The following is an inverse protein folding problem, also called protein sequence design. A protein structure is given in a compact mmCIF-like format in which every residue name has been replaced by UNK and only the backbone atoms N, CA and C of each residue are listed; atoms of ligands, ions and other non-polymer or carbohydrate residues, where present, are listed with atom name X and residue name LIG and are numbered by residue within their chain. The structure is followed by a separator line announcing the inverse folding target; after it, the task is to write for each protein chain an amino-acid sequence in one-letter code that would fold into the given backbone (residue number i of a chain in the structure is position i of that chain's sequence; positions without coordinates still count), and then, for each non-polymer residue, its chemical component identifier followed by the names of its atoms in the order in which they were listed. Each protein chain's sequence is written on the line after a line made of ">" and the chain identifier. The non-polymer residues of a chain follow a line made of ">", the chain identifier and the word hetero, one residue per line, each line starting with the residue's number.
data_IF_340359706982
#
_entry.id   IF_340359706982
#
_cell.length_a   1.000
_cell.length_b   1.000
_cell.length_c   1.000
_cell.angle_alpha   90.00
_cell.angle_beta   90.00
_cell.angle_gamma   90.00
#
_symmetry.space_group_name_H-M   'P 1'
#
loop_
_entity.id
_entity.type
_entity.pdbx_description
1 polymer ?
#
# COMPACT_ATOMS: atom_id res chain seq x y z
N UNK A 1 22.41 -30.99 -62.69
CA UNK A 1 22.25 -29.23 -61.79
C UNK A 1 21.49 -29.24 -61.06
N UNK A 2 20.46 -30.29 -60.90
CA UNK A 2 18.92 -29.69 -60.07
C UNK A 2 19.68 -30.47 -58.54
N UNK A 3 20.99 -31.05 -58.07
CA UNK A 3 21.08 -31.30 -56.96
C UNK A 3 21.69 -29.89 -56.01
N UNK A 4 22.32 -29.20 -57.09
CA UNK A 4 22.99 -27.97 -56.27
C UNK A 4 21.76 -26.59 -56.36
N UNK A 5 20.71 -26.38 -56.74
CA UNK A 5 20.01 -25.82 -56.52
C UNK A 5 18.75 -26.31 -55.72
N UNK A 6 18.67 -27.99 -55.62
CA UNK A 6 17.72 -28.40 -53.69
C UNK A 6 18.98 -27.68 -52.37
N UNK A 7 20.31 -28.00 -53.00
CA UNK A 7 21.36 -27.71 -51.44
C UNK A 7 21.25 -26.19 -51.24
N UNK A 8 21.18 -25.01 -52.16
CA UNK A 8 20.77 -23.94 -52.03
C UNK A 8 19.82 -23.16 -51.12
N UNK A 9 18.77 -23.66 -51.68
CA UNK A 9 17.53 -23.86 -51.12
C UNK A 9 17.01 -24.11 -49.31
N UNK A 10 17.48 -25.69 -49.57
CA UNK A 10 17.29 -25.82 -47.94
C UNK A 10 17.91 -25.37 -47.28
N UNK A 11 19.22 -24.49 -47.37
CA UNK A 11 20.21 -23.90 -46.40
C UNK A 11 19.24 -22.74 -46.16
N UNK A 12 18.76 -22.05 -47.13
CA UNK A 12 17.93 -20.75 -46.85
C UNK A 12 16.92 -21.00 -45.64
N UNK A 13 16.16 -21.99 -45.90
CA UNK A 13 14.62 -22.39 -45.14
C UNK A 13 15.86 -22.71 -43.53
N UNK A 14 16.67 -22.92 -43.38
CA UNK A 14 17.26 -23.31 -41.87
C UNK A 14 17.97 -21.92 -41.61
N UNK A 15 18.40 -21.14 -42.17
CA UNK A 15 19.11 -19.61 -42.10
C UNK A 15 17.88 -18.78 -41.82
N UNK A 16 16.92 -19.02 -42.32
CA UNK A 16 15.18 -18.28 -41.81
C UNK A 16 14.47 -18.85 -40.35
N UNK A 17 14.39 -19.88 -40.62
CA UNK A 17 13.75 -20.60 -39.46
C UNK A 17 14.82 -20.03 -37.98
N UNK A 18 16.06 -20.10 -38.08
CA UNK A 18 16.38 -19.88 -36.68
C UNK A 18 16.85 -18.41 -36.61
N UNK A 19 17.00 -17.15 -37.51
CA UNK A 19 16.62 -16.01 -37.32
C UNK A 19 15.22 -15.42 -36.79
N UNK A 20 13.77 -16.12 -36.93
CA UNK A 20 13.01 -16.27 -36.77
C UNK A 20 12.95 -16.63 -35.02
N UNK A 21 13.17 -17.73 -34.78
CA UNK A 21 13.69 -18.31 -33.39
C UNK A 21 14.15 -17.09 -32.76
N UNK A 22 15.20 -16.34 -33.31
CA UNK A 22 16.16 -15.57 -32.34
C UNK A 22 15.40 -14.72 -31.84
N UNK A 23 14.13 -14.34 -33.25
CA UNK A 23 13.43 -13.04 -32.81
C UNK A 23 12.11 -13.07 -32.26
N UNK A 24 11.79 -14.48 -31.79
CA UNK A 24 11.12 -14.67 -30.98
C UNK A 24 11.28 -14.42 -29.55
N UNK A 25 12.72 -15.43 -28.74
CA UNK A 25 13.12 -15.19 -27.59
C UNK A 25 13.77 -14.28 -27.68
N UNK A 26 14.05 -12.89 -28.44
CA UNK A 26 13.77 -11.83 -28.10
C UNK A 26 12.64 -11.01 -27.53
N UNK A 27 11.86 -11.06 -28.33
CA UNK A 27 10.53 -10.77 -28.22
C UNK A 27 9.67 -11.25 -26.81
N UNK A 28 9.96 -12.49 -26.32
CA UNK A 28 9.88 -13.08 -25.13
C UNK A 28 10.54 -12.37 -24.04
N UNK A 29 11.75 -12.19 -24.11
CA UNK A 29 12.81 -12.16 -23.35
C UNK A 29 12.42 -10.33 -22.80
N UNK A 30 12.05 -9.65 -23.76
CA UNK A 30 11.20 -8.09 -23.82
C UNK A 30 10.15 -8.09 -22.91
N UNK A 31 9.44 -8.86 -23.12
CA UNK A 31 8.14 -9.17 -22.65
C UNK A 31 8.15 -9.24 -21.15
N UNK A 32 9.15 -10.71 -20.51
CA UNK A 32 9.26 -10.93 -19.40
C UNK A 32 9.89 -9.76 -18.66
N UNK A 33 10.61 -8.88 -19.09
CA UNK A 33 11.60 -7.63 -18.25
C UNK A 33 10.35 -6.71 -18.08
N UNK A 34 9.46 -6.61 -19.17
CA UNK A 34 8.24 -5.81 -19.46
C UNK A 34 7.43 -6.12 -17.38
N UNK A 35 7.04 -7.59 -17.63
CA UNK A 35 6.54 -7.63 -17.02
C UNK A 35 6.67 -7.49 -15.46
N UNK A 36 8.28 -7.81 -15.10
CA UNK A 36 8.85 -7.69 -14.11
C UNK A 36 8.84 -6.49 -13.40
N UNK A 37 9.04 -5.55 -14.55
CA UNK A 37 9.39 -3.88 -14.56
C UNK A 37 8.12 -3.05 -13.58
N UNK A 38 6.93 -3.76 -14.60
CA UNK A 38 6.05 -3.15 -14.26
C UNK A 38 5.14 -3.50 -13.04
N UNK A 39 5.59 -5.56 -12.62
CA UNK A 39 4.78 -5.55 -11.52
C UNK A 39 6.05 -5.10 -10.12
N UNK A 40 7.27 -4.41 -10.48
CA UNK A 40 7.32 -3.98 -9.31
C UNK A 40 7.29 -2.46 -9.36
N UNK A 41 7.05 -1.57 -10.33
CA UNK A 41 6.41 -0.48 -10.09
C UNK A 41 4.63 -0.42 -9.70
N UNK A 42 4.04 -1.10 -9.70
CA UNK A 42 2.51 -1.92 -9.06
C UNK A 42 2.74 -1.82 -7.64
N UNK A 43 3.68 -3.12 -7.57
CA UNK A 43 4.39 -2.90 -5.85
C UNK A 43 4.88 -1.68 -5.11
N UNK A 44 5.79 -0.76 -5.75
CA UNK A 44 6.15 1.06 -5.13
C UNK A 44 4.52 1.70 -5.23
N UNK A 45 3.96 1.23 -6.13
CA UNK A 45 2.78 2.33 -6.26
C UNK A 45 2.22 2.61 -4.83
N UNK A 46 1.51 1.03 -4.82
CA UNK A 46 0.75 0.36 -3.58
C UNK A 46 1.23 0.87 -2.42
N UNK A 47 2.55 0.82 -2.26
CA UNK A 47 3.44 1.40 -0.99
C UNK A 47 3.20 3.06 -0.93
N UNK A 48 3.31 3.81 -1.78
CA UNK A 48 2.98 5.00 -2.31
C UNK A 48 1.67 5.35 -1.82
N UNK A 49 0.70 4.92 -2.30
CA UNK A 49 -1.25 5.08 -1.62
C UNK A 49 -1.00 4.88 -0.83
N UNK A 50 -0.66 4.08 0.23
CA UNK A 50 -1.06 4.22 1.59
C UNK A 50 -0.16 4.85 2.69
N UNK A 51 0.60 5.79 2.36
CA UNK A 51 1.14 6.74 2.87
C UNK A 51 0.07 8.20 3.08
N UNK A 52 -0.40 8.25 1.37
CA UNK A 52 -1.16 9.57 1.18
C UNK A 52 -2.37 9.66 2.00
N UNK A 53 -2.77 8.30 1.95
CA UNK A 53 -4.01 7.96 3.03
C UNK A 53 -4.32 8.11 4.79
N UNK A 54 -2.85 8.19 4.85
CA UNK A 54 -2.72 8.66 6.70
C UNK A 54 -3.11 9.79 6.37
N UNK A 55 -1.97 10.81 5.87
CA UNK A 55 -1.71 12.44 6.04
C UNK A 55 -3.36 12.64 5.69
N UNK A 56 -4.10 12.24 4.72
CA UNK A 56 -5.88 13.10 4.01
C UNK A 56 -6.92 12.45 5.49
N UNK A 57 -6.76 11.68 6.03
CA UNK A 57 -7.51 11.70 6.77
C UNK A 57 -7.61 12.39 7.88
N UNK A 58 -9.05 12.83 8.07
CA UNK A 58 -9.37 13.45 8.98
C UNK A 58 -10.55 13.15 9.92
N UNK A 59 -10.71 13.02 11.74
CA UNK A 59 -11.01 12.64 12.22
C UNK A 59 -10.91 13.07 13.38
N UNK A 60 -12.04 13.64 14.35
CA UNK A 60 -12.33 14.45 15.05
C UNK A 60 -13.84 14.20 16.03
N UNK A 61 -13.75 14.03 17.27
CA UNK A 61 -15.05 13.45 18.37
C UNK A 61 -14.34 12.87 19.60
N UNK A 62 -14.91 12.42 20.54
CA UNK A 62 -14.86 11.96 21.77
C UNK A 62 -14.85 9.93 21.89
N UNK A 63 -13.58 9.62 22.20
CA UNK A 63 -13.94 7.86 21.74
C UNK A 63 -15.23 7.58 22.70
N UNK A 64 -15.91 7.02 22.27
CA UNK A 64 -17.18 5.97 23.02
C UNK A 64 -17.15 5.07 23.41
N UNK A 65 -15.91 4.06 22.73
CA UNK A 65 -15.37 2.88 22.47
C UNK A 65 -14.32 2.38 21.39
N UNK A 66 -13.43 1.37 22.38
CA UNK A 66 -12.26 1.04 21.79
C UNK A 66 -12.56 -1.24 21.83
N UNK A 67 -12.63 -1.33 20.38
CA UNK A 67 -13.24 -2.79 20.06
C UNK A 67 -11.89 -3.64 19.44
N UNK A 68 -11.54 -4.37 20.34
CA UNK A 68 -10.89 -5.94 19.16
C UNK A 68 -11.24 -7.01 18.81
N UNK A 69 -11.50 -6.31 17.61
CA UNK A 69 -12.21 -7.74 16.88
C UNK A 69 -11.54 -8.58 16.58
N UNK A 70 -12.19 -10.06 16.77
CA UNK A 70 -11.39 -11.84 16.83
C UNK A 70 -11.00 -11.70 16.20
N UNK A 71 -10.89 -11.67 14.86
CA UNK A 71 -10.39 -11.73 13.69
C UNK A 71 -9.12 -10.72 13.58
N UNK A 72 -8.91 -10.05 14.33
CA UNK A 72 -7.38 -8.75 14.39
C UNK A 72 -7.16 -8.15 15.44
N UNK A 73 -5.77 -9.26 15.42
CA UNK A 73 -4.68 -9.15 16.75
C UNK A 73 -4.12 -7.48 16.57
N UNK A 74 -4.27 -7.25 17.48
CA UNK A 74 -3.01 -5.66 17.74
C UNK A 74 -3.97 -4.18 16.83
N UNK A 75 -5.02 -4.16 16.25
CA UNK A 75 -5.75 -3.49 15.34
C UNK A 75 -6.98 -3.04 16.00
N UNK A 76 -7.40 -2.14 17.19
CA UNK A 76 -8.52 -2.32 17.76
C UNK A 76 -8.89 -0.89 16.64
N UNK A 77 -10.18 -1.07 16.78
CA UNK A 77 -11.51 -0.39 16.19
C UNK A 77 -12.13 0.76 17.23
N UNK A 78 -11.87 2.15 17.02
CA UNK A 78 -11.86 3.17 17.90
C UNK A 78 -13.38 3.98 17.51
N UNK A 79 -14.38 4.18 18.27
CA UNK A 79 -15.39 4.50 17.88
C UNK A 79 -16.20 5.83 18.47
N UNK A 80 -15.86 7.05 17.70
CA UNK A 80 -16.27 8.30 17.66
C UNK A 80 -17.18 9.15 16.59
N UNK A 81 -18.03 9.43 17.48
CA UNK A 81 -19.44 9.86 17.26
C UNK A 81 -20.24 8.99 16.59
N UNK A 82 -20.08 7.91 16.79
CA UNK A 82 -20.76 6.58 16.20
C UNK A 82 -19.91 5.81 15.06
N UNK A 83 -19.04 6.67 14.74
CA UNK A 83 -18.32 5.81 13.42
C UNK A 83 -16.74 5.23 13.86
N UNK A 84 -16.80 3.83 13.72
CA UNK A 84 -15.34 3.30 13.50
C UNK A 84 -14.49 3.77 12.97
N UNK A 85 -13.09 3.98 13.26
CA UNK A 85 -11.81 4.50 12.77
C UNK A 85 -11.04 3.05 12.91
N UNK A 86 -10.44 3.11 12.29
CA UNK A 86 -8.59 2.29 12.33
C UNK A 86 -7.95 2.98 12.45
N UNK A 87 -6.56 3.25 12.77
CA UNK A 87 -5.76 3.46 12.97
C UNK A 87 -4.77 3.33 12.12
N UNK A 88 -3.90 3.96 11.38
CA UNK A 88 -2.96 3.02 10.52
C UNK A 88 -1.73 2.66 11.44
N UNK A 89 -0.70 1.48 10.64
CA UNK A 89 0.45 1.65 11.40
C UNK A 89 1.35 2.65 12.07
N UNK A 90 1.61 3.94 10.81
CA UNK A 90 2.06 5.25 11.38
C UNK A 90 1.50 6.12 12.67
N UNK A 91 0.17 5.78 12.86
CA UNK A 91 -0.31 6.11 14.02
C UNK A 91 -0.27 4.93 15.53
N UNK A 92 0.02 4.17 14.90
CA UNK A 92 0.01 2.98 16.59
C UNK A 92 0.45 3.34 17.80
N UNK A 93 1.29 4.58 17.79
CA UNK A 93 2.68 5.14 19.20
C UNK A 93 1.03 5.65 19.76
N UNK A 94 -0.29 6.22 19.49
CA UNK A 94 -1.22 6.29 20.05
C UNK A 94 -1.66 5.34 21.36
N UNK A 95 -1.74 3.87 20.61
CA UNK A 95 -2.77 3.21 21.01
C UNK A 95 -2.78 2.97 22.43
N UNK A 96 -1.78 3.36 23.45
CA UNK A 96 -1.39 3.11 24.62
C UNK A 96 -1.66 4.01 25.28
N UNK A 97 -1.88 5.21 24.60
CA UNK A 97 -2.29 6.60 25.89
C UNK A 97 -4.11 6.36 25.34
N UNK A 98 -5.12 5.91 24.15
CA UNK A 98 -6.43 6.11 23.92
C UNK A 98 -6.94 5.80 25.54
N UNK A 99 -8.00 6.33 26.03
CA UNK A 99 -9.10 5.93 26.74
C UNK A 99 -10.41 6.20 26.14
N UNK A 100 -11.69 5.67 26.90
CA UNK A 100 -12.66 5.71 26.84
C UNK A 100 -13.06 7.26 27.44
N UNK A 101 -13.76 8.29 26.71
CA UNK A 101 -14.08 9.45 26.92
C UNK A 101 -13.14 10.38 26.63
N UNK A 102 -11.49 10.03 25.94
CA UNK A 102 -10.93 11.03 25.34
C UNK A 102 -11.63 11.90 24.44
N UNK A 103 -11.13 13.14 23.98
CA UNK A 103 -11.42 13.66 22.47
C UNK A 103 -9.69 13.73 21.96
N UNK A 104 -9.93 12.83 20.55
CA UNK A 104 -9.04 12.48 19.78
C UNK A 104 -9.53 13.49 18.28
N UNK A 105 -8.51 14.12 17.79
CA UNK A 105 -8.47 14.49 16.84
C UNK A 105 -7.16 15.13 16.00
N UNK A 106 -7.77 14.57 14.24
CA UNK A 106 -6.24 14.80 13.52
C UNK A 106 -7.57 15.88 12.38
N UNK A 107 -6.24 16.36 11.78
CA UNK A 107 -6.42 17.29 10.77
C UNK A 107 -5.94 16.34 9.57
N UNK A 108 -6.77 16.98 8.16
CA UNK A 108 -6.17 16.78 6.72
C UNK A 108 -5.00 17.18 6.46
N UNK A 109 -3.97 16.72 6.33
CA UNK A 109 -2.96 17.23 5.45
C UNK A 109 -1.51 17.26 6.87
N UNK A 110 -1.81 16.97 8.11
CA UNK A 110 -1.28 16.98 9.18
C UNK A 110 -0.99 15.10 9.37
N UNK A 111 0.04 15.42 9.66
CA UNK A 111 0.23 13.59 10.65
C UNK A 111 0.38 13.63 11.60
N UNK A 112 -0.12 15.01 12.70
CA UNK A 112 0.02 15.23 14.19
C UNK A 112 -1.65 14.80 14.64
N UNK A 113 -1.54 13.92 15.29
CA UNK A 113 -2.98 13.60 16.42
C UNK A 113 -2.49 14.44 17.65
N UNK A 114 -3.71 14.79 17.99
CA UNK A 114 -3.98 15.55 19.28
C UNK A 114 -4.94 14.62 20.07
N UNK A 115 -5.06 14.41 21.45
CA UNK A 115 -5.57 13.46 22.51
C UNK A 115 -5.60 14.64 23.12
N UNK A 116 -6.92 14.61 23.96
CA UNK A 116 -6.99 15.44 25.16
C UNK A 116 -8.12 14.51 26.07
N UNK A 117 -7.50 14.20 27.37
CA UNK A 117 -7.90 13.32 28.68
C UNK A 117 -8.45 14.36 29.22
N UNK A 118 -9.62 14.29 29.92
CA UNK A 118 -10.60 14.98 31.09
C UNK A 118 -9.91 14.46 32.14
N UNK A 119 -8.96 15.49 32.99
CA UNK A 119 -8.54 14.71 34.35
C UNK A 119 -9.76 14.90 35.22
N UNK A 120 -9.51 14.39 36.41
CA UNK A 120 -10.67 14.61 37.97
C UNK A 120 -10.90 15.78 37.66
N UNK A 121 -9.70 17.11 37.89
CA UNK A 121 -10.28 18.32 38.31
C UNK A 121 -10.63 18.72 36.92
N UNK A 122 -11.73 18.23 36.43
CA UNK A 122 -12.60 18.73 34.90
C UNK A 122 -11.03 19.35 33.85
N UNK A 123 -9.94 19.84 33.97
CA UNK A 123 -9.39 20.06 32.59
C UNK A 123 -8.59 19.24 31.99
N UNK A 124 -8.91 19.33 30.82
CA UNK A 124 -8.27 19.04 29.46
C UNK A 124 -7.01 18.68 29.33
N UNK A 125 -5.97 18.02 29.96
CA UNK A 125 -4.51 17.85 29.53
C UNK A 125 -4.41 17.28 27.53
N UNK A 126 -3.98 18.53 27.57
CA UNK A 126 -3.46 17.51 26.06
C UNK A 126 -2.47 16.72 25.59
N UNK A 127 -2.47 15.66 24.74
CA UNK A 127 -0.90 14.81 24.27
C UNK A 127 -0.93 14.59 22.85
N UNK A 128 0.56 15.47 22.52
CA UNK A 128 0.21 15.27 21.16
C UNK A 128 1.55 14.44 20.39
N UNK A 129 1.60 13.79 18.94
CA UNK A 129 1.95 12.97 18.46
C UNK A 129 1.60 12.80 17.17
N UNK A 130 3.39 12.94 17.07
CA UNK A 130 3.96 13.22 15.33
C UNK A 130 4.65 12.00 14.43
#
# INVERSE_FOLDING_TARGET
>A
MESLTNNKMNKRTITNEKEIDIKRKNIFSKLILFIVLFSILFVLGGVINGHFHFKDRKYYGIIEKIEYPENRRGSPVIFINTNGIQLSMEEFKIYSSLRVGDSIVKESGTTTIKLYHKEANGKWREMIFE
#
